data_IF_072478690149
#
_entry.id   IF_072478690149
#
_cell.length_a   1.000
_cell.length_b   1.000
_cell.length_c   1.000
_cell.angle_alpha   90.00
_cell.angle_beta   90.00
_cell.angle_gamma   90.00
#
_symmetry.space_group_name_H-M   'P 1'
#
loop_
_entity.id
_entity.type
_entity.pdbx_description
1 polymer ?
#
# COMPACT_ATOMS: atom_id res chain seq x y z
N UNK A 1 -12.37 -30.89 -18.48
CA UNK A 1 -13.13 -30.15 -19.83
C UNK A 1 -12.35 -28.94 -19.67
N UNK A 2 -11.79 -28.97 -21.17
CA UNK A 2 -11.03 -28.21 -22.23
C UNK A 2 -12.14 -27.39 -23.13
N UNK A 3 -12.46 -26.24 -22.64
CA UNK A 3 -13.16 -25.10 -23.63
C UNK A 3 -12.14 -25.00 -24.81
N UNK A 4 -13.25 -24.90 -25.92
CA UNK A 4 -12.36 -24.96 -27.10
C UNK A 4 -12.05 -23.40 -27.59
N UNK A 5 -10.71 -22.96 -28.49
CA UNK A 5 -10.34 -22.15 -28.53
C UNK A 5 -11.39 -21.14 -29.24
N UNK A 6 -12.14 -21.23 -30.24
CA UNK A 6 -13.60 -20.61 -30.37
C UNK A 6 -14.15 -19.96 -29.39
N UNK A 7 -14.81 -21.15 -28.07
CA UNK A 7 -15.39 -20.58 -26.73
C UNK A 7 -15.30 -19.66 -26.28
N UNK A 8 -13.83 -19.34 -26.33
CA UNK A 8 -12.81 -18.32 -25.44
C UNK A 8 -12.90 -17.65 -26.08
N UNK A 9 -12.33 -17.35 -27.77
CA UNK A 9 -12.81 -16.08 -28.28
C UNK A 9 -13.87 -15.36 -28.08
N UNK A 10 -14.77 -15.97 -28.61
CA UNK A 10 -16.65 -15.15 -28.55
C UNK A 10 -17.18 -15.59 -27.02
N UNK A 11 -16.70 -16.10 -26.22
CA UNK A 11 -16.18 -15.35 -24.39
C UNK A 11 -15.95 -13.79 -24.19
N UNK A 12 -14.20 -14.00 -24.87
CA UNK A 12 -13.64 -12.80 -24.74
C UNK A 12 -14.28 -11.66 -25.70
N UNK A 13 -15.06 -11.62 -26.29
CA UNK A 13 -15.34 -11.05 -27.14
C UNK A 13 -16.63 -10.46 -26.45
N UNK A 14 -17.63 -10.98 -26.28
CA UNK A 14 -19.16 -10.96 -25.47
C UNK A 14 -18.29 -9.98 -23.85
N UNK A 15 -17.12 -10.53 -23.17
CA UNK A 15 -16.47 -9.81 -22.14
C UNK A 15 -16.47 -8.64 -22.57
N UNK A 16 -15.34 -8.24 -22.98
CA UNK A 16 -14.94 -7.07 -23.71
C UNK A 16 -16.18 -5.90 -24.05
N UNK A 17 -17.08 -6.00 -24.45
CA UNK A 17 -18.06 -5.74 -24.60
C UNK A 17 -19.11 -5.21 -23.18
N UNK A 18 -19.40 -5.94 -22.51
CA UNK A 18 -19.36 -5.57 -21.19
C UNK A 18 -18.20 -4.84 -20.17
N UNK A 19 -17.10 -5.14 -19.86
CA UNK A 19 -16.00 -4.03 -19.55
C UNK A 19 -15.97 -3.03 -20.34
N UNK A 20 -16.22 -2.54 -21.55
CA UNK A 20 -15.98 -1.31 -22.03
C UNK A 20 -17.52 -0.63 -21.69
N UNK A 21 -18.46 -1.38 -21.45
CA UNK A 21 -20.05 -0.73 -21.38
C UNK A 21 -19.34 0.12 -19.59
N UNK A 22 -18.58 -0.50 -19.19
CA UNK A 22 -18.80 -0.93 -17.99
C UNK A 22 -17.67 0.55 -17.48
N UNK A 23 -16.69 0.32 -17.96
CA UNK A 23 -15.76 1.58 -17.84
C UNK A 23 -16.37 2.83 -18.43
N UNK A 24 -17.04 2.91 -19.34
CA UNK A 24 -17.97 4.33 -20.32
C UNK A 24 -18.68 4.68 -19.02
N UNK A 25 -19.58 3.82 -18.04
CA UNK A 25 -20.57 3.92 -17.39
C UNK A 25 -19.27 4.62 -16.40
N UNK A 26 -18.61 4.30 -15.91
CA UNK A 26 -17.88 4.76 -14.67
C UNK A 26 -17.00 5.76 -14.77
N UNK A 27 -16.68 5.78 -16.11
CA UNK A 27 -16.38 7.39 -16.50
C UNK A 27 -17.34 8.66 -16.66
N UNK A 28 -18.39 8.19 -16.79
CA UNK A 28 -19.48 8.85 -16.83
C UNK A 28 -20.15 9.72 -15.32
N UNK A 29 -20.09 8.70 -14.65
CA UNK A 29 -20.34 8.40 -13.42
C UNK A 29 -19.00 9.57 -12.40
N UNK A 30 -17.81 8.97 -12.67
CA UNK A 30 -16.62 10.22 -12.01
C UNK A 30 -17.21 11.20 -12.51
N UNK A 31 -17.39 12.21 -14.01
CA UNK A 31 -17.15 13.11 -14.42
C UNK A 31 -18.68 13.86 -13.79
N UNK A 32 -19.88 13.04 -14.00
CA UNK A 32 -21.05 13.72 -13.41
C UNK A 32 -20.98 14.21 -11.33
N UNK A 33 -19.90 13.05 -10.73
CA UNK A 33 -19.84 13.26 -8.97
C UNK A 33 -18.76 14.44 -9.40
N UNK A 34 -17.72 14.42 -9.76
CA UNK A 34 -16.75 15.62 -9.90
C UNK A 34 -17.54 17.32 -9.91
N UNK A 35 -18.47 17.06 -11.38
CA UNK A 35 -19.35 18.19 -11.52
C UNK A 35 -19.61 18.35 -10.43
N UNK A 36 -21.15 17.71 -9.82
CA UNK A 36 -21.70 18.21 -8.96
C UNK A 36 -21.15 18.47 -7.54
N UNK A 37 -20.11 17.73 -6.82
CA UNK A 37 -18.80 18.12 -6.00
C UNK A 37 -18.86 19.61 -6.04
N UNK A 38 -18.49 19.73 -6.85
CA UNK A 38 -17.66 21.24 -7.76
C UNK A 38 -18.55 22.45 -7.52
N UNK A 39 -19.96 21.50 -7.96
CA UNK A 39 -21.34 22.62 -7.88
C UNK A 39 -21.90 22.96 -6.31
N UNK A 40 -21.53 22.04 -5.42
CA UNK A 40 -21.37 22.19 -4.46
C UNK A 40 -20.92 22.69 -3.14
N UNK A 41 -18.97 23.20 -3.42
CA UNK A 41 -18.43 23.26 -3.18
C UNK A 41 -17.90 22.64 -2.03
N UNK A 42 -18.11 21.37 -2.30
CA UNK A 42 -17.40 20.30 -1.33
C UNK A 42 -16.39 18.92 -1.70
N UNK A 43 -15.87 18.34 -0.92
CA UNK A 43 -14.88 16.77 -1.55
C UNK A 43 -15.33 16.34 -0.36
N UNK A 44 -14.92 15.02 -0.86
CA UNK A 44 -14.57 13.89 -0.50
C UNK A 44 -13.30 13.05 0.60
N UNK A 45 -13.27 12.63 1.25
CA UNK A 45 -11.98 12.05 1.63
C UNK A 45 -11.02 11.58 0.66
N UNK A 46 -11.15 10.60 -0.19
CA UNK A 46 -10.17 10.66 -0.99
C UNK A 46 -9.97 11.82 -2.42
N UNK A 47 -10.43 12.79 -2.69
CA UNK A 47 -10.07 14.03 -3.14
C UNK A 47 -8.90 14.42 -2.43
N UNK A 48 -8.65 14.18 -1.39
CA UNK A 48 -7.68 15.45 -0.51
C UNK A 48 -5.89 14.50 -1.11
N UNK A 49 -6.27 13.29 -0.88
CA UNK A 49 -5.14 12.62 -1.21
C UNK A 49 -4.70 12.81 -2.93
N UNK A 50 -6.01 12.99 -3.35
CA UNK A 50 -5.57 12.99 -5.07
C UNK A 50 -5.33 15.12 -5.51
N UNK A 51 -5.91 15.49 -4.62
CA UNK A 51 -5.35 16.78 -4.65
C UNK A 51 -3.98 16.91 -4.21
N UNK A 52 -3.42 16.10 -3.01
CA UNK A 52 -1.90 16.14 -2.81
C UNK A 52 -1.14 15.90 -3.61
N UNK A 53 -1.73 14.45 -4.45
CA UNK A 53 -0.60 14.09 -5.47
C UNK A 53 -0.24 14.89 -6.49
N UNK A 54 -1.69 15.61 -7.28
CA UNK A 54 -1.81 16.80 -7.76
C UNK A 54 -0.75 17.90 -7.70
N UNK A 55 -0.58 18.10 -6.53
CA UNK A 55 0.12 19.52 -6.42
C UNK A 55 1.39 18.90 -5.90
N UNK A 56 2.08 18.19 -5.73
CA UNK A 56 3.82 17.22 -5.38
C UNK A 56 4.05 16.24 -6.19
N UNK A 57 2.97 16.35 -7.19
CA UNK A 57 3.62 15.69 -8.89
C UNK A 57 3.17 16.48 -10.01
N UNK A 58 3.93 15.79 -10.99
CA UNK A 58 4.29 16.59 -12.67
C UNK A 58 3.33 15.54 -13.20
N UNK A 59 2.90 15.87 -14.09
CA UNK A 59 2.98 14.51 -15.46
C UNK A 59 3.73 13.11 -15.60
N UNK A 60 4.85 13.24 -15.27
CA UNK A 60 5.44 12.51 -15.36
C UNK A 60 5.28 11.41 -13.81
N UNK A 61 4.96 12.16 -12.78
CA UNK A 61 4.85 11.55 -11.50
C UNK A 61 6.47 12.12 -10.67
N UNK A 62 7.27 12.79 -11.39
CA UNK A 62 8.17 13.77 -10.22
C UNK A 62 7.84 14.62 -9.55
N UNK A 63 8.46 14.91 -8.54
CA UNK A 63 8.37 15.63 -7.54
C UNK A 63 8.01 17.00 -7.99
N UNK A 64 7.19 17.99 -7.57
CA UNK A 64 7.18 19.62 -8.31
C UNK A 64 8.24 20.40 -7.14
N UNK A 65 8.10 21.99 -7.57
CA UNK A 65 8.98 22.62 -6.54
C UNK A 65 7.90 22.76 -5.50
N UNK A 66 6.68 22.52 -4.95
CA UNK A 66 5.72 22.22 -3.99
C UNK A 66 6.32 21.22 -3.31
N UNK A 67 6.50 20.07 -3.77
CA UNK A 67 7.30 18.76 -3.07
C UNK A 67 8.71 19.56 -2.59
N UNK A 68 9.87 19.64 -3.36
CA UNK A 68 11.02 20.10 -2.64
C UNK A 68 10.96 20.80 -1.59
N UNK A 69 9.66 21.82 -1.15
CA UNK A 69 9.70 22.49 -0.31
C UNK A 69 9.38 22.06 1.04
N UNK A 70 8.39 20.53 1.15
CA UNK A 70 7.85 20.05 1.97
C UNK A 70 8.99 19.49 2.42
N UNK A 71 9.53 18.52 1.32
CA UNK A 71 10.91 17.95 1.76
C UNK A 71 12.09 18.19 2.19
N UNK A 72 11.91 19.73 1.83
CA UNK A 72 13.21 20.41 2.77
C UNK A 72 12.72 20.69 4.58
N UNK A 73 11.23 20.60 4.72
CA UNK A 73 10.37 21.09 5.74
C UNK A 73 10.98 19.84 6.68
N UNK A 74 10.41 19.04 6.21
CA UNK A 74 10.45 18.06 7.28
C UNK A 74 11.80 17.20 7.59
N UNK A 75 12.06 17.66 8.63
CA UNK A 75 13.21 16.93 8.89
C UNK A 75 13.57 14.91 9.20
N UNK A 76 11.93 14.40 9.55
CA UNK A 76 11.79 12.99 9.07
C UNK A 76 10.54 13.04 9.16
N UNK A 77 9.87 11.69 8.38
CA UNK A 77 8.62 11.38 7.95
C UNK A 77 8.50 10.07 8.74
N UNK A 78 7.37 9.67 9.57
CA UNK A 78 7.23 8.57 10.38
C UNK A 78 5.93 8.41 9.76
N UNK A 79 6.02 6.80 9.69
CA UNK A 79 4.67 6.28 9.20
C UNK A 79 4.26 5.03 9.72
N UNK A 80 3.48 4.88 10.82
CA UNK A 80 2.83 3.89 11.20
C UNK A 80 1.72 3.29 10.48
N UNK A 81 2.07 1.61 10.97
CA UNK A 81 0.81 0.46 10.05
C UNK A 81 1.42 0.65 8.70
N UNK A 82 2.31 0.96 8.18
CA UNK A 82 2.47 1.32 7.09
C UNK A 82 2.15 -0.47 6.44
N UNK A 83 1.88 -1.29 6.43
CA UNK A 83 1.38 -2.22 5.79
C UNK A 83 0.28 -2.22 5.42
N UNK A 84 -0.52 -1.06 5.75
CA UNK A 84 -2.32 -1.09 5.13
C UNK A 84 -1.76 0.12 4.33
N UNK A 85 -0.81 0.73 4.03
CA UNK A 85 -0.42 2.06 3.05
C UNK A 85 -1.10 1.41 1.53
N UNK A 86 -1.71 2.02 0.71
CA UNK A 86 -1.80 2.25 -0.97
C UNK A 86 -0.95 2.80 -1.71
N UNK A 87 -0.85 2.57 -2.67
CA UNK A 87 -0.01 2.92 -3.90
C UNK A 87 -0.14 4.91 -3.78
N UNK A 88 -1.33 5.81 -3.69
CA UNK A 88 -1.82 6.79 -3.64
C UNK A 88 -0.90 7.63 -2.35
N UNK A 89 -0.83 6.64 -1.43
CA UNK A 89 -0.20 7.36 -0.62
C UNK A 89 1.28 6.88 -0.44
N UNK A 90 1.69 5.69 -0.81
CA UNK A 90 3.49 5.92 -1.25
C UNK A 90 3.38 6.66 -1.98
N UNK A 91 3.10 7.26 -3.45
CA UNK A 91 2.95 7.88 -4.11
C UNK A 91 3.31 9.51 -3.46
N UNK A 92 2.65 10.11 -2.54
CA UNK A 92 2.79 11.73 -1.78
C UNK A 92 4.01 11.14 -1.35
N UNK A 93 3.92 9.92 0.01
CA UNK A 93 5.21 9.92 0.76
C UNK A 93 6.63 10.37 -0.49
N UNK A 94 6.64 9.49 -1.44
CA UNK A 94 8.02 9.69 -1.57
C UNK A 94 8.53 10.95 -2.47
N UNK A 95 6.76 11.61 -2.73
CA UNK A 95 7.51 12.37 -3.51
C UNK A 95 7.45 13.80 -2.39
N UNK A 96 7.60 13.47 -1.33
CA UNK A 96 7.99 14.53 -0.49
C UNK A 96 9.70 13.80 0.78
N UNK A 97 10.11 13.14 0.42
CA UNK A 97 10.69 11.74 0.84
C UNK A 97 12.62 13.01 0.56
N UNK A 98 13.00 12.98 1.48
CA UNK A 98 14.74 13.88 0.87
C UNK A 98 15.40 12.14 0.82
N UNK A 99 16.25 12.42 -0.30
CA UNK A 99 17.60 11.49 0.27
C UNK A 99 18.68 12.34 0.09
N UNK A 100 19.66 12.08 0.93
CA UNK A 100 21.08 12.70 1.34
C UNK A 100 21.47 11.92 1.68
N UNK A 101 22.80 12.17 0.85
CA UNK A 101 24.55 10.77 1.06
C UNK A 101 23.59 9.79 1.33
N UNK A 102 22.43 9.45 0.61
CA UNK A 102 22.08 7.99 0.63
C UNK A 102 21.27 7.52 1.86
N UNK A 103 20.95 8.41 2.70
CA UNK A 103 20.31 8.07 4.09
C UNK A 103 18.89 9.18 3.32
N UNK A 104 17.71 8.21 3.54
CA UNK A 104 16.49 8.88 3.94
C UNK A 104 15.72 9.52 5.02
N UNK A 105 15.25 10.00 4.64
CA UNK A 105 14.09 10.62 6.24
C UNK A 105 13.05 9.97 6.50
N UNK A 106 12.76 9.07 5.84
CA UNK A 106 11.40 8.27 6.02
C UNK A 106 12.13 7.09 6.88
N UNK A 107 10.65 6.78 7.99
CA UNK A 107 10.81 5.97 9.28
C UNK A 107 9.26 5.43 9.06
N UNK A 108 9.77 4.23 8.78
CA UNK A 108 8.29 3.15 9.08
C UNK A 108 8.34 2.01 9.87
N UNK A 109 6.85 2.27 10.26
CA UNK A 109 6.54 0.86 11.26
C UNK A 109 5.37 0.11 10.86
N UNK A 110 5.55 -0.97 10.52
CA UNK A 110 4.35 -2.02 10.23
C UNK A 110 4.77 -3.20 10.83
N UNK A 111 3.39 -4.21 10.52
CA UNK A 111 3.68 -5.63 10.05
C UNK A 111 2.77 -6.21 9.59
N UNK A 112 3.57 -6.61 8.69
CA UNK A 112 2.64 -7.72 7.24
C UNK A 112 1.58 -8.64 7.54
N UNK A 113 1.70 -9.29 9.33
CA UNK A 113 1.02 -10.26 9.42
C UNK A 113 -0.66 -9.52 9.79
N UNK A 114 -0.63 -8.51 10.48
CA UNK A 114 -1.48 -7.45 10.48
C UNK A 114 -2.38 -6.64 9.57
N UNK A 115 -1.76 -6.89 7.85
CA UNK A 115 -2.48 -6.44 6.85
C UNK A 115 -3.89 -7.04 6.73
N UNK A 116 -4.76 -6.68 7.17
CA UNK A 116 -6.40 -6.62 6.45
C UNK A 116 -7.29 -5.92 5.67
N UNK A 117 -6.57 -4.69 5.39
CA UNK A 117 -7.23 -3.70 4.02
C UNK A 117 -7.07 -3.61 3.07
N UNK A 118 -7.19 -4.78 2.83
CA UNK A 118 -6.89 -4.83 0.82
C UNK A 118 -8.24 -4.94 0.34
N UNK A 119 -9.21 -5.02 1.06
CA UNK A 119 -10.60 -4.21 0.57
C UNK A 119 -10.61 -2.49 0.22
N UNK A 120 -9.57 -2.18 1.24
CA UNK A 120 -9.32 -0.49 0.73
C UNK A 120 -8.24 -0.35 -0.20
N UNK A 121 -7.68 -0.96 -0.93
CA UNK A 121 -6.40 -1.18 -1.46
C UNK A 121 -5.61 -0.88 -0.90
N UNK A 122 -4.97 -1.07 0.31
CA UNK A 122 -4.15 -1.51 1.05
C UNK A 122 -3.01 -2.54 0.29
N UNK A 123 -1.52 -2.04 -0.06
CA UNK A 123 -0.49 -2.76 -0.64
C UNK A 123 0.49 -3.46 -0.09
N UNK A 124 0.26 -4.76 0.83
CA UNK A 124 1.26 -4.66 1.95
C UNK A 124 2.27 -5.42 0.97
N UNK A 125 2.14 -5.56 -0.31
CA UNK A 125 3.24 -6.15 -1.56
C UNK A 125 4.35 -4.73 -1.13
N UNK A 126 4.34 -3.25 -0.83
CA UNK A 126 4.83 -2.59 -0.67
C UNK A 126 5.95 -2.62 0.43
N UNK A 127 5.11 -3.12 1.46
CA UNK A 127 5.90 -3.75 2.81
C UNK A 127 6.99 -4.42 2.59
N UNK A 128 6.29 -5.32 1.79
CA UNK A 128 7.31 -6.71 1.76
C UNK A 128 8.42 -6.57 0.92
N UNK A 129 8.26 -5.73 0.07
CA UNK A 129 8.98 -5.32 -0.66
C UNK A 129 10.62 -4.47 -0.52
N UNK A 130 10.34 -3.31 0.68
CA UNK A 130 11.32 -2.67 1.65
C UNK A 130 11.71 -3.26 2.50
N UNK A 131 10.69 -4.29 3.21
CA UNK A 131 11.29 -5.14 4.40
C UNK A 131 12.44 -6.51 3.11
N UNK A 132 12.72 -6.19 2.59
CA UNK A 132 13.19 -7.27 1.65
C UNK A 132 14.49 -6.70 1.48
N UNK A 133 14.55 -5.21 0.85
CA UNK A 133 15.51 -4.42 -0.29
C UNK A 133 15.97 -3.90 1.65
N UNK A 134 15.58 -3.27 2.56
CA UNK A 134 16.30 -2.85 3.19
C UNK A 134 17.26 -3.92 4.15
N UNK A 135 17.30 -5.19 4.24
CA UNK A 135 17.84 -6.39 4.56
C UNK A 135 19.31 -5.99 4.17
N UNK A 136 19.55 -5.94 3.19
CA UNK A 136 20.66 -6.01 2.11
C UNK A 136 21.11 -4.47 2.11
N UNK A 137 20.59 -3.75 2.05
CA UNK A 137 21.15 -1.96 1.66
C UNK A 137 22.08 -1.46 2.94
N UNK A 138 23.01 -0.49 2.25
CA UNK A 138 24.12 -0.03 3.43
C UNK A 138 23.59 1.18 3.80
N UNK A 139 23.03 1.88 3.48
CA UNK A 139 22.05 2.79 3.70
C UNK A 139 20.45 2.79 4.49
N UNK A 140 19.92 1.68 4.51
CA UNK A 140 18.64 1.68 4.74
C UNK A 140 19.09 0.61 5.95
N UNK A 141 18.04 0.48 6.79
CA UNK A 141 18.08 0.24 8.12
C UNK A 141 17.00 -0.75 8.75
N UNK A 142 16.56 -2.20 8.56
CA UNK A 142 15.90 -2.84 9.16
C UNK A 142 16.04 -3.25 10.36
N UNK A 143 15.11 -2.92 11.34
CA UNK A 143 14.85 -3.45 12.98
C UNK A 143 13.66 -4.71 13.10
N UNK A 144 13.88 -5.74 13.32
CA UNK A 144 12.88 -6.59 13.57
C UNK A 144 12.22 -6.81 15.16
N UNK A 145 11.24 -6.29 15.61
CA UNK A 145 10.72 -6.42 16.69
C UNK A 145 9.82 -7.55 16.92
N UNK A 146 10.77 -8.37 18.11
CA UNK A 146 9.76 -10.01 18.52
C UNK A 146 9.19 -10.21 19.60
N UNK A 147 9.76 -9.00 20.68
CA UNK A 147 8.95 -9.34 21.65
C UNK A 147 7.71 -8.31 22.16
N UNK A 148 6.94 -8.71 22.62
CA UNK A 148 5.38 -8.23 22.66
C UNK A 148 5.18 -8.41 24.21
N UNK A 149 5.11 -6.86 24.68
CA UNK A 149 4.86 -6.34 26.11
C UNK A 149 3.49 -6.26 26.13
N UNK A 150 2.44 -6.31 25.35
CA UNK A 150 1.40 -5.73 25.78
C UNK A 150 -0.12 -6.81 26.17
N UNK A 151 0.68 -7.97 25.45
CA UNK A 151 -0.14 -9.57 25.88
C UNK A 151 0.62 -10.27 26.76
N UNK A 152 -0.63 -11.01 27.31
CA UNK A 152 -0.13 -12.46 28.47
C UNK A 152 0.19 -13.15 27.88
N UNK A 153 1.33 -14.19 28.15
CA UNK A 153 2.12 -15.52 27.51
C UNK A 153 1.39 -16.31 27.06
N UNK A 154 -0.29 -16.70 27.40
CA UNK A 154 -1.04 -17.82 27.15
C UNK A 154 -1.73 -17.35 25.35
N UNK A 155 -2.04 -15.83 25.72
CA UNK A 155 -2.50 -14.97 24.46
C UNK A 155 -1.52 -15.23 23.34
N UNK A 156 -0.08 -14.99 23.36
CA UNK A 156 0.88 -15.10 22.82
C UNK A 156 1.06 -16.63 21.90
N UNK A 157 0.89 -17.33 22.83
CA UNK A 157 0.77 -19.16 22.56
C UNK A 157 -0.36 -19.46 22.03
N UNK A 158 -1.45 -18.56 22.11
CA UNK A 158 -2.57 -19.26 20.93
C UNK A 158 -2.70 -18.42 20.03
N UNK A 159 -1.86 -16.84 19.75
CA UNK A 159 -2.01 -16.32 18.44
C UNK A 159 -0.48 -17.27 17.92
N UNK A 160 0.56 -17.69 18.29
CA UNK A 160 1.52 -18.34 17.64
C UNK A 160 1.10 -19.90 16.92
N UNK A 161 0.36 -20.35 17.81
CA UNK A 161 -0.30 -21.20 17.58
C UNK A 161 -1.09 -21.71 16.15
N UNK A 162 -1.70 -20.79 15.88
CA UNK A 162 -2.68 -20.39 14.84
C UNK A 162 -1.86 -19.48 14.00
N UNK A 163 -1.08 -18.81 13.88
CA UNK A 163 -0.26 -18.52 12.80
C UNK A 163 1.10 -19.63 12.41
N UNK A 164 1.37 -20.08 13.05
CA UNK A 164 2.42 -21.44 12.67
C UNK A 164 1.45 -22.14 11.23
N UNK A 165 0.31 -22.66 11.85
CA UNK A 165 -0.60 -23.39 10.99
C UNK A 165 -0.95 -22.57 9.39
N UNK A 166 -1.37 -21.30 9.74
CA UNK A 166 -2.56 -20.50 8.71
C UNK A 166 -1.56 -19.69 7.84
N UNK A 167 -0.15 -18.98 8.63
CA UNK A 167 0.62 -18.33 7.65
C UNK A 167 1.97 -19.02 6.88
N UNK A 168 1.27 -19.45 5.60
CA UNK A 168 2.42 -20.33 4.84
C UNK A 168 2.40 -19.34 3.84
N UNK A 169 3.73 -19.11 2.55
CA UNK A 169 3.96 -18.49 1.60
C UNK A 169 2.56 -18.50 0.61
N UNK A 170 1.94 -19.52 0.20
CA UNK A 170 0.90 -20.02 -0.50
C UNK A 170 -0.34 -18.79 -0.27
N UNK A 171 -0.51 -18.51 0.91
CA UNK A 171 -1.74 -17.80 1.55
C UNK A 171 -1.20 -16.70 2.07
N UNK A 172 -0.39 -15.93 2.42
CA UNK A 172 0.05 -14.79 2.83
C UNK A 172 1.40 -14.22 2.15
N UNK A 173 2.31 -14.84 1.31
CA UNK A 173 3.46 -14.51 1.20
C UNK A 173 4.50 -14.38 2.23
N UNK A 174 4.12 -15.03 3.49
CA UNK A 174 4.88 -14.80 4.63
C UNK A 174 4.98 -16.07 5.24
N UNK A 175 6.15 -16.70 5.50
CA UNK A 175 6.23 -17.47 6.13
C UNK A 175 6.26 -17.13 8.36
N UNK A 176 5.84 -17.97 8.78
CA UNK A 176 5.53 -17.50 10.04
C UNK A 176 6.62 -18.53 10.75
N UNK A 177 7.69 -18.17 10.72
CA UNK A 177 9.44 -18.64 11.43
C UNK A 177 9.27 -18.47 12.86
N UNK A 178 10.38 -19.24 13.30
CA UNK A 178 10.69 -18.75 14.52
C UNK A 178 11.62 -16.83 14.84
N UNK A 179 11.81 -16.48 13.59
CA UNK A 179 12.20 -14.74 13.63
C UNK A 179 10.59 -14.04 13.56
N UNK A 180 9.65 -14.91 12.95
CA UNK A 180 8.56 -14.10 12.92
C UNK A 180 7.38 -13.94 14.36
N UNK A 181 7.89 -15.04 14.99
CA UNK A 181 7.22 -15.68 16.34
C UNK A 181 7.22 -14.51 17.41
N UNK A 182 5.87 -14.30 18.14
CA UNK A 182 6.10 -13.47 18.97
C UNK A 182 6.30 -13.68 19.78
N UNK A 183 7.12 -13.33 21.14
CA UNK A 183 7.99 -13.25 22.21
C UNK A 183 7.39 -12.74 23.21
N UNK A 184 7.37 -13.53 24.84
CA UNK A 184 6.76 -12.32 25.74
C UNK A 184 8.34 -11.70 26.54
#
# INVERSE_FOLDING_TARGET
>A
LSESVEDIEKSKLVTARVIRELIRLTRAFDEAYAAEKKKRNVVDISDWAHFALKVLTDCEGKPTEAAKVYSEQFAEIMIDEYQDSNLLQESILTSIAREEDGKSNIFMVGDVKQSIYKFRQAKPELFIEKYNRYSEGKNERRIDLHNNFRSGGEVIGSVNAVFERTMIEPLGGIVYDEAARLVK
#
